data_IF_076387392111
#
_entry.id   IF_076387392111
#
_cell.length_a   1.000
_cell.length_b   1.000
_cell.length_c   1.000
_cell.angle_alpha   90.00
_cell.angle_beta   90.00
_cell.angle_gamma   90.00
#
_symmetry.space_group_name_H-M   'P 1'
#
loop_
_entity.id
_entity.type
_entity.pdbx_description
1 polymer ?
#
# COMPACT_ATOMS: atom_id res chain seq x y z
N UNK A 1 -18.17 -15.30 20.21
CA UNK A 1 -16.74 -15.39 19.09
C UNK A 1 -15.93 -13.94 19.09
N UNK A 2 -14.80 -13.89 19.88
CA UNK A 2 -14.17 -13.28 19.80
C UNK A 2 -14.00 -12.37 18.09
N UNK A 3 -14.19 -11.55 18.21
CA UNK A 3 -13.53 -10.62 16.77
C UNK A 3 -12.39 -11.34 16.72
N UNK A 4 -11.32 -11.13 15.15
CA UNK A 4 -10.19 -11.25 14.65
C UNK A 4 -9.73 -10.26 14.75
N UNK A 5 -8.36 -9.64 15.54
CA UNK A 5 -7.66 -8.98 15.78
C UNK A 5 -7.36 -7.81 13.81
N UNK A 6 -7.50 -8.70 13.05
CA UNK A 6 -7.63 -8.35 11.87
C UNK A 6 -8.78 -7.70 11.28
N UNK A 7 -10.30 -8.00 11.73
CA UNK A 7 -11.40 -7.46 11.26
C UNK A 7 -11.25 -6.04 12.39
N UNK A 8 -10.97 -6.20 13.69
CA UNK A 8 -10.77 -5.00 14.60
C UNK A 8 -10.41 -3.66 13.83
N UNK A 9 -9.17 -4.08 13.24
CA UNK A 9 -8.12 -3.01 12.34
C UNK A 9 -8.39 -2.74 11.27
N UNK A 10 -9.40 -3.63 10.71
CA UNK A 10 -10.23 -3.17 9.64
C UNK A 10 -10.95 -1.72 9.35
N UNK A 11 -11.67 -2.75 10.68
CA UNK A 11 -12.71 -1.49 11.05
C UNK A 11 -12.32 0.02 11.81
N UNK A 12 -11.51 -0.20 12.26
CA UNK A 12 -10.98 1.25 12.99
C UNK A 12 -10.32 2.10 11.57
N UNK A 13 -9.66 1.83 10.62
CA UNK A 13 -8.90 1.81 9.87
C UNK A 13 -9.80 2.32 8.96
N UNK A 14 -11.12 1.72 8.83
CA UNK A 14 -12.28 2.58 7.76
C UNK A 14 -12.91 3.66 8.65
N UNK A 15 -13.20 3.56 9.72
CA UNK A 15 -13.51 4.60 10.59
C UNK A 15 -12.81 5.93 10.61
N UNK A 16 -11.14 5.68 10.74
CA UNK A 16 -10.33 6.89 10.02
C UNK A 16 -10.78 7.08 8.53
N UNK A 17 -10.98 6.73 7.80
CA UNK A 17 -11.00 7.08 6.34
C UNK A 17 -12.33 8.11 6.51
N UNK A 18 -12.93 7.68 7.18
CA UNK A 18 -14.35 8.41 6.91
C UNK A 18 -14.13 10.06 7.52
N UNK A 19 -13.49 9.65 8.76
CA UNK A 19 -13.05 11.02 9.50
C UNK A 19 -12.08 11.84 8.17
N UNK A 20 -11.19 11.09 8.01
CA UNK A 20 -10.68 12.12 6.81
C UNK A 20 -11.20 12.69 5.72
N UNK A 21 -12.60 12.09 4.99
CA UNK A 21 -13.73 12.69 4.33
C UNK A 21 -14.33 13.50 4.65
N UNK A 22 -14.42 12.92 5.89
CA UNK A 22 -15.33 14.90 5.91
C UNK A 22 -14.60 16.01 6.21
N UNK A 23 -13.41 15.54 6.51
CA UNK A 23 -12.52 16.94 7.33
C UNK A 23 -11.53 16.99 6.16
N UNK A 24 -11.73 16.60 4.83
CA UNK A 24 -10.78 17.28 3.81
C UNK A 24 -11.70 17.73 2.48
N UNK A 25 -10.99 18.55 1.76
CA UNK A 25 -11.24 19.16 0.84
C UNK A 25 -11.17 18.39 -0.52
N UNK A 26 -10.55 17.03 0.24
CA UNK A 26 -10.19 16.19 -1.06
C UNK A 26 -10.98 15.11 -0.76
N UNK A 27 -11.70 14.01 -2.25
CA UNK A 27 -12.84 12.88 -1.97
C UNK A 27 -11.85 12.12 -2.34
N UNK A 28 -10.68 11.74 -1.86
CA UNK A 28 -9.81 10.78 -2.08
C UNK A 28 -10.43 9.31 -1.11
N UNK A 29 -10.90 8.33 -1.47
CA UNK A 29 -11.58 7.51 -0.47
C UNK A 29 -10.23 6.44 -0.52
N UNK A 30 -9.41 6.59 0.11
CA UNK A 30 -8.02 5.64 0.27
C UNK A 30 -8.07 4.15 0.50
N UNK A 31 -9.41 3.81 1.34
CA UNK A 31 -9.96 2.04 1.15
C UNK A 31 -10.06 1.62 -0.58
N UNK A 32 -11.37 2.45 -1.12
CA UNK A 32 -11.54 1.91 -2.47
C UNK A 32 -10.50 2.79 -3.32
N UNK A 33 -9.38 2.96 -3.55
CA UNK A 33 -8.75 3.88 -4.59
C UNK A 33 -7.10 3.13 -4.02
N UNK A 34 -6.92 3.02 -2.95
CA UNK A 34 -5.51 2.19 -2.57
C UNK A 34 -5.26 0.53 -1.32
N UNK A 35 -6.04 1.24 -0.41
CA UNK A 35 -5.65 0.09 0.87
C UNK A 35 -6.36 -1.46 0.08
N UNK A 36 -7.46 -1.22 -0.49
CA UNK A 36 -8.25 -2.59 -0.44
C UNK A 36 -7.46 -3.65 -1.90
N UNK A 37 -6.90 -2.59 -2.51
CA UNK A 37 -5.82 -3.25 -3.47
C UNK A 37 -4.18 -3.86 -2.51
N UNK A 38 -3.67 -3.15 -2.12
CA UNK A 38 -2.62 -3.87 -1.48
C UNK A 38 -3.22 -4.72 -0.19
N UNK A 39 -4.38 -4.39 0.34
CA UNK A 39 -4.37 -5.95 1.12
C UNK A 39 -4.89 -7.31 0.80
N UNK A 40 -5.48 -7.06 -0.28
CA UNK A 40 -5.98 -8.70 -1.49
C UNK A 40 -4.34 -8.58 -2.06
N UNK A 41 -3.71 -8.40 -2.82
CA UNK A 41 -2.33 -8.60 -3.27
C UNK A 41 -1.26 -9.00 -2.19
N UNK A 42 -1.50 -8.21 -0.75
CA UNK A 42 -0.46 -8.54 0.11
C UNK A 42 -0.59 -10.02 0.55
N UNK A 43 -1.69 -10.41 1.10
CA UNK A 43 -2.45 -12.03 0.82
C UNK A 43 -2.14 -12.56 -0.09
N UNK A 44 -2.19 -12.57 -1.21
CA UNK A 44 -1.97 -13.37 -2.75
C UNK A 44 -0.46 -13.71 -2.15
N UNK A 45 0.39 -12.75 -2.23
CA UNK A 45 2.02 -12.63 -1.61
C UNK A 45 2.38 -13.12 -0.52
N UNK A 46 2.05 -13.51 0.57
CA UNK A 46 2.08 -14.25 1.78
C UNK A 46 1.83 -15.10 1.67
N UNK A 47 0.35 -15.93 0.74
CA UNK A 47 0.65 -17.01 0.64
C UNK A 47 1.28 -17.70 -0.21
N UNK A 48 2.10 -17.45 -1.58
CA UNK A 48 2.60 -17.64 -2.43
C UNK A 48 4.21 -17.37 -1.68
N UNK A 49 4.43 -16.44 -1.14
CA UNK A 49 5.86 -16.74 -0.84
C UNK A 49 6.03 -17.30 1.10
N UNK A 50 4.76 -17.83 1.80
CA UNK A 50 4.93 -18.36 2.81
C UNK A 50 5.13 -17.32 4.77
N UNK A 51 5.26 -16.32 4.12
CA UNK A 51 4.77 -15.26 4.77
C UNK A 51 3.66 -15.57 5.87
N UNK A 52 3.67 -15.01 7.13
CA UNK A 52 2.59 -14.97 8.25
C UNK A 52 1.53 -14.37 7.77
N UNK A 53 0.52 -14.72 7.33
CA UNK A 53 -0.78 -13.50 6.55
C UNK A 53 -1.64 -12.56 7.66
N UNK A 54 -1.18 -13.04 8.84
CA UNK A 54 -1.76 -11.53 9.59
C UNK A 54 -1.11 -10.73 9.81
N UNK A 55 0.22 -11.01 10.05
CA UNK A 55 1.19 -10.00 10.12
C UNK A 55 1.05 -8.88 8.78
N UNK A 56 1.44 -9.78 7.55
CA UNK A 56 1.22 -9.07 6.56
C UNK A 56 -0.46 -8.55 6.22
N UNK A 57 -1.26 -8.75 6.48
CA UNK A 57 -2.79 -8.09 6.53
C UNK A 57 -2.76 -6.99 7.14
N UNK A 58 -2.23 -7.27 8.68
CA UNK A 58 -1.94 -6.24 9.78
C UNK A 58 -1.23 -4.62 9.38
N UNK A 59 -0.22 -5.15 8.74
CA UNK A 59 1.06 -4.23 7.67
C UNK A 59 0.35 -3.62 6.35
N UNK A 60 -0.45 -4.53 6.15
CA UNK A 60 -1.31 -4.24 4.36
C UNK A 60 -2.39 -3.00 4.68
N UNK A 61 -2.92 -2.99 5.87
CA UNK A 61 -4.54 -2.50 6.07
C UNK A 61 -3.22 -1.07 6.85
N UNK A 62 -2.31 -0.63 7.68
CA UNK A 62 -1.87 0.25 8.58
C UNK A 62 -0.45 0.98 8.04
N UNK A 63 0.00 0.35 6.48
CA UNK A 63 0.84 0.68 6.02
C UNK A 63 0.81 2.49 5.95
N UNK A 64 0.04 2.81 5.03
CA UNK A 64 -0.43 4.45 4.89
C UNK A 64 -1.14 4.74 5.83
N UNK A 65 -1.37 4.39 7.38
CA UNK A 65 -2.14 5.38 7.81
C UNK A 65 -2.24 6.36 8.99
N UNK A 66 -0.74 7.01 8.51
CA UNK A 66 -0.18 8.28 8.68
C UNK A 66 -0.80 9.47 7.76
N UNK A 67 -0.64 8.75 6.75
CA UNK A 67 -1.57 9.93 5.30
C UNK A 67 -3.05 9.76 5.95
N UNK A 68 -3.29 9.17 5.96
CA UNK A 68 -5.08 8.77 6.67
C UNK A 68 -5.58 9.99 7.69
N UNK A 69 -4.39 9.80 8.78
CA UNK A 69 -4.56 10.60 9.77
C UNK A 69 -3.92 12.03 9.88
N UNK A 70 -3.36 12.48 8.57
CA UNK A 70 -2.68 13.57 8.23
C UNK A 70 -1.32 13.81 9.22
N UNK A 71 -0.93 13.15 9.48
CA UNK A 71 0.45 12.85 10.52
C UNK A 71 1.67 12.94 9.81
N UNK A 72 2.22 13.86 10.30
CA UNK A 72 3.81 14.58 9.09
C UNK A 72 3.55 14.80 7.67
N UNK A 73 4.32 13.90 6.67
CA UNK A 73 4.50 14.75 5.02
C UNK A 73 4.83 13.06 4.70
N UNK A 74 4.55 13.22 3.16
CA UNK A 74 4.55 11.59 2.06
C UNK A 74 6.18 11.57 2.44
N UNK A 75 7.10 12.43 3.19
CA UNK A 75 8.30 11.79 2.99
C UNK A 75 8.59 10.87 4.50
N UNK A 76 8.09 11.32 5.50
CA UNK A 76 8.06 10.41 7.01
C UNK A 76 6.93 9.44 7.11
N UNK A 77 5.64 9.33 6.50
CA UNK A 77 4.82 8.83 7.01
C UNK A 77 4.77 7.28 7.48
N UNK A 78 5.71 6.67 6.84
CA UNK A 78 6.03 4.95 7.37
C UNK A 78 6.61 4.82 8.66
N UNK A 79 7.56 6.04 9.25
CA UNK A 79 7.56 6.34 10.74
C UNK A 79 6.34 6.88 11.33
N UNK A 80 6.12 8.18 11.22
CA UNK A 80 4.69 8.11 11.67
C UNK A 80 3.70 6.99 11.92
N UNK A 81 3.46 6.51 10.85
CA UNK A 81 2.55 5.39 10.44
C UNK A 81 2.46 4.09 11.96
N UNK A 82 3.87 4.15 12.04
CA UNK A 82 4.86 3.15 12.94
C UNK A 82 4.19 3.62 14.46
N UNK A 83 4.25 4.78 14.79
CA UNK A 83 3.60 5.07 15.99
C UNK A 83 2.14 5.14 16.28
N UNK A 84 1.58 5.40 14.94
CA UNK A 84 -0.06 5.52 15.03
C UNK A 84 -0.67 3.92 15.18
N UNK A 85 0.12 3.11 14.57
CA UNK A 85 -0.22 1.48 14.28
C UNK A 85 0.20 1.00 15.53
N UNK A 86 1.17 1.16 15.95
CA UNK A 86 1.34 0.75 17.89
C UNK A 86 0.47 0.74 18.58
N UNK A 87 -0.17 2.42 18.92
CA UNK A 87 -1.42 2.73 19.82
C UNK A 87 -2.20 2.14 19.22
N UNK A 88 -2.59 1.81 18.18
CA UNK A 88 -3.88 1.21 17.51
C UNK A 88 -4.09 -0.46 17.94
N UNK A 89 -2.86 -1.26 17.95
CA UNK A 89 -2.77 -2.59 18.28
C UNK A 89 -2.79 -2.77 19.58
N UNK A 90 -1.79 -1.78 20.06
CA UNK A 90 -2.09 -1.65 21.80
C UNK A 90 -3.08 -1.98 22.35
N UNK A 91 -4.72 -1.27 21.67
CA UNK A 91 -5.47 -1.19 22.29
C UNK A 91 -6.53 -2.37 22.74
N UNK A 92 -5.76 -3.29 21.51
CA UNK A 92 -6.77 -4.90 21.57
C UNK A 92 -5.18 -6.14 22.22
N UNK A 93 -4.33 -4.99 23.21
CA UNK A 93 -3.18 -6.06 23.80
C UNK A 93 -2.48 -7.15 22.44
N UNK A 94 -2.28 -6.16 21.41
CA UNK A 94 -1.41 -7.29 20.32
C UNK A 94 -0.19 -7.81 20.38
N UNK A 95 0.38 -9.06 20.72
CA UNK A 95 1.38 -9.70 21.33
C UNK A 95 2.74 -8.28 20.56
N UNK A 96 3.48 -8.60 21.63
CA UNK A 96 4.59 -7.52 21.56
C UNK A 96 5.40 -8.21 20.34
N UNK A 97 5.93 -9.58 20.31
CA UNK A 97 6.47 -10.14 19.37
C UNK A 97 6.18 -9.88 17.93
N UNK A 98 4.60 -10.17 17.78
CA UNK A 98 3.98 -10.01 16.36
C UNK A 98 3.73 -8.48 16.30
N UNK A 99 3.46 -7.55 17.12
CA UNK A 99 3.47 -6.31 16.82
C UNK A 99 5.07 -5.54 15.97
N UNK A 100 5.70 -6.22 16.65
CA UNK A 100 7.32 -5.46 15.89
C UNK A 100 7.14 -5.72 14.39
N UNK A 101 6.89 -6.86 14.07
CA UNK A 101 7.03 -7.41 12.78
C UNK A 101 6.15 -6.91 11.45
N UNK A 102 4.64 -6.63 12.85
CA UNK A 102 3.80 -5.77 11.46
C UNK A 102 4.10 -4.22 11.55
N UNK A 103 4.62 -3.37 12.57
CA UNK A 103 6.06 -1.98 12.35
C UNK A 103 6.78 -2.25 11.49
N UNK A 104 7.55 -3.43 11.43
CA UNK A 104 8.54 -3.26 10.68
C UNK A 104 8.13 -3.35 9.07
N UNK A 105 6.87 -3.95 9.08
CA UNK A 105 6.42 -4.01 7.10
C UNK A 105 5.35 -2.93 7.40
N UNK A 106 5.37 -1.36 8.29
CA UNK A 106 5.12 -0.21 7.50
C UNK A 106 6.02 0.84 7.60
N UNK A 107 6.88 0.27 8.16
CA UNK A 107 8.82 1.07 8.21
C UNK A 107 9.45 0.87 7.15
N UNK A 108 8.94 -0.38 6.21
CA UNK A 108 9.92 -1.10 5.49
C UNK A 108 8.91 -0.69 3.78
N UNK A 109 7.67 -0.50 3.96
CA UNK A 109 6.50 -0.72 2.75
C UNK A 109 7.64 0.41 1.68
N UNK A 110 7.48 1.41 1.63
CA UNK A 110 8.21 2.47 0.84
C UNK A 110 8.85 1.73 -0.52
N UNK A 111 9.48 0.73 -0.76
CA UNK A 111 10.71 0.14 -0.88
C UNK A 111 10.67 -1.75 -1.26
N UNK A 112 10.64 -2.58 -1.52
CA UNK A 112 10.96 -3.71 -1.89
C UNK A 112 12.29 -3.72 -1.34
N UNK A 113 13.12 -3.02 -1.45
CA UNK A 113 14.79 -3.07 -1.17
C UNK A 113 14.74 -2.53 -0.11
N UNK A 114 14.20 -2.19 0.66
CA UNK A 114 14.26 -1.58 2.39
C UNK A 114 13.65 -3.01 3.19
N UNK A 115 13.14 -3.66 2.47
CA UNK A 115 12.53 -5.11 3.35
C UNK A 115 13.63 -6.12 3.66
N UNK A 116 13.13 -6.06 5.23
CA UNK A 116 14.57 -7.37 5.76
C UNK A 116 13.66 -8.60 6.59
N UNK A 117 12.81 -8.89 5.83
CA UNK A 117 12.09 -10.35 6.30
C UNK A 117 11.10 -10.20 5.10
N UNK A 118 10.17 -11.57 4.91
CA UNK A 118 9.58 -11.98 3.85
C UNK A 118 8.14 -10.94 4.01
N UNK A 119 7.91 -10.74 5.02
CA UNK A 119 6.37 -9.86 5.98
C UNK A 119 6.67 -8.46 4.93
N UNK A 120 7.75 -7.46 5.53
CA UNK A 120 8.16 -6.36 4.92
C UNK A 120 8.19 -6.52 3.22
N UNK A 121 8.50 -7.52 2.30
CA UNK A 121 8.84 -7.94 1.39
C UNK A 121 7.25 -8.12 0.47
N UNK A 122 5.98 -8.65 0.91
CA UNK A 122 4.95 -8.59 1.00
C UNK A 122 4.35 -7.97 0.70
N UNK A 123 4.23 -6.90 1.62
CA UNK A 123 3.27 -5.56 1.55
C UNK A 123 4.40 -4.51 0.70
N UNK A 124 5.82 -4.16 0.71
CA UNK A 124 6.04 -3.49 -0.32
C UNK A 124 5.74 -3.67 -1.58
N UNK A 125 6.40 -5.46 -1.99
CA UNK A 125 5.78 -5.40 -3.39
C UNK A 125 4.16 -5.49 -3.80
N UNK A 126 3.35 -5.42 -2.74
CA UNK A 126 1.98 -5.52 -2.68
C UNK A 126 1.70 -3.77 -3.39
N UNK A 127 1.84 -2.93 -2.17
CA UNK A 127 1.66 -1.19 -2.48
C UNK A 127 2.45 -0.74 -4.12
N UNK A 128 3.52 -1.25 -4.48
CA UNK A 128 3.81 -1.43 -5.88
C UNK A 128 2.87 -1.78 -6.66
N UNK A 129 2.33 -2.76 -6.63
CA UNK A 129 1.43 -3.69 -7.71
C UNK A 129 0.21 -3.08 -7.68
N UNK A 130 -0.66 -2.45 -6.11
CA UNK A 130 -1.77 -1.91 -6.33
C UNK A 130 -1.74 -0.37 -7.23
N UNK A 131 -0.25 0.40 -7.64
CA UNK A 131 -0.50 1.43 -9.06
C UNK A 131 -0.71 0.88 -9.94
N UNK A 132 -0.65 -0.50 -10.31
CA UNK A 132 -1.02 -0.98 -11.64
C UNK A 132 -2.32 -1.84 -11.48
N UNK A 133 -3.24 -1.75 -10.40
CA UNK A 133 -4.52 -1.95 -10.70
C UNK A 133 -5.46 -1.32 -10.58
N UNK A 134 -5.29 0.13 -10.30
CA UNK A 134 -5.85 1.60 -9.99
C UNK A 134 -5.26 2.05 -10.76
N UNK A 135 -5.71 2.52 -12.23
CA UNK A 135 -5.23 3.03 -13.37
C UNK A 135 -5.85 4.42 -13.41
N UNK A 136 -7.20 4.41 -13.05
CA UNK A 136 -7.91 5.45 -12.39
C UNK A 136 -7.24 7.37 -11.20
N UNK A 137 -6.89 6.64 -10.99
CA UNK A 137 -6.44 7.42 -9.66
C UNK A 137 -5.08 7.72 -10.31
N UNK A 138 -4.33 6.73 -11.44
CA UNK A 138 -3.17 7.25 -11.68
C UNK A 138 -3.39 8.79 -12.84
N UNK A 139 -4.76 8.25 -13.20
CA UNK A 139 -4.66 9.90 -14.52
C UNK A 139 -5.33 10.78 -13.35
N UNK A 140 -5.67 10.32 -12.63
CA UNK A 140 -6.53 11.44 -11.69
C UNK A 140 -5.10 12.22 -10.88
N UNK A 141 -4.15 11.53 -10.43
CA UNK A 141 -2.93 12.19 -10.26
C UNK A 141 -2.05 13.07 -10.93
N UNK A 142 -1.86 12.33 -12.18
CA UNK A 142 -1.59 13.06 -13.62
C UNK A 142 -2.01 14.45 -14.01
N UNK A 143 -3.77 14.33 -13.72
CA UNK A 143 -4.20 15.89 -14.39
C UNK A 143 -4.38 16.42 -13.40
N UNK A 144 -4.88 16.25 -12.41
CA UNK A 144 -5.82 16.91 -11.29
C UNK A 144 -4.19 17.61 -10.31
N UNK A 145 -4.01 16.64 -9.60
CA UNK A 145 -2.65 16.67 -8.93
C UNK A 145 -1.04 17.69 -9.48
N UNK A 146 -0.71 16.72 -10.70
CA UNK A 146 0.68 17.07 -10.97
C UNK A 146 0.51 17.96 -11.87
N UNK A 147 -0.90 17.92 -12.84
CA UNK A 147 -1.24 18.92 -13.78
C UNK A 147 -0.39 18.79 -15.16
N UNK A 148 -0.11 17.36 -15.45
CA UNK A 148 0.25 16.94 -16.73
C UNK A 148 -0.40 17.05 -17.47
N UNK A 149 0.34 17.59 -18.77
CA UNK A 149 -0.39 17.71 -20.37
C UNK A 149 -1.33 16.36 -20.54
N UNK A 150 -2.25 16.23 -21.71
CA UNK A 150 -2.63 14.98 -22.15
C UNK A 150 -1.40 14.43 -23.18
N UNK A 151 -0.90 15.81 -23.61
CA UNK A 151 0.57 15.38 -24.58
C UNK A 151 1.69 14.41 -23.92
N UNK A 152 1.53 14.66 -22.75
CA UNK A 152 2.92 14.49 -22.06
C UNK A 152 2.61 13.29 -21.14
N UNK A 153 1.40 12.82 -20.36
CA UNK A 153 0.74 11.87 -19.69
C UNK A 153 1.01 10.31 -20.39
N UNK A 154 1.33 9.94 -21.13
CA UNK A 154 1.96 8.77 -21.93
C UNK A 154 3.05 8.58 -20.92
N UNK A 155 4.28 9.51 -21.45
CA UNK A 155 5.28 9.34 -21.00
C UNK A 155 5.91 9.54 -19.56
N UNK A 156 5.08 10.47 -18.72
CA UNK A 156 4.86 10.23 -17.29
C UNK A 156 4.44 9.01 -16.98
N UNK A 157 3.16 8.35 -17.68
CA UNK A 157 3.21 6.63 -16.90
C UNK A 157 3.94 5.72 -17.33
N UNK A 158 4.73 5.49 -18.43
CA UNK A 158 5.54 5.02 -18.31
C UNK A 158 7.03 4.96 -17.87
N UNK A 159 7.22 5.99 -17.61
CA UNK A 159 8.31 6.72 -16.39
C UNK A 159 7.70 6.16 -15.29
N UNK A 160 6.54 6.41 -14.64
CA UNK A 160 5.74 5.85 -13.37
C UNK A 160 6.12 4.49 -13.43
N UNK A 161 5.68 3.21 -13.97
CA UNK A 161 5.25 2.40 -14.71
C UNK A 161 6.73 1.89 -14.53
N UNK A 162 7.66 2.13 -15.45
CA UNK A 162 9.45 1.94 -14.99
C UNK A 162 9.69 1.50 -13.74
N UNK A 163 9.87 2.36 -12.84
CA UNK A 163 9.80 3.02 -11.89
C UNK A 163 9.55 2.04 -11.09
N UNK A 164 8.09 1.80 -10.97
CA UNK A 164 7.54 1.03 -10.07
C UNK A 164 7.46 -0.59 -10.10
N UNK A 165 7.74 -1.16 -11.49
CA UNK A 165 8.53 -2.35 -12.00
C UNK A 165 9.68 -2.78 -11.52
N UNK A 166 10.91 -1.81 -11.81
CA UNK A 166 12.17 -1.74 -11.09
C UNK A 166 12.32 -2.00 -9.66
N UNK A 167 10.93 -1.39 -8.62
CA UNK A 167 11.42 -1.40 -7.38
C UNK A 167 10.44 -2.42 -6.85
N UNK A 168 10.10 -3.61 -7.68
CA UNK A 168 9.63 -5.07 -7.17
C UNK A 168 10.77 -5.50 -6.69
N UNK A 169 10.76 -6.66 -5.68
CA UNK A 169 11.35 -7.84 -5.90
C UNK A 169 11.34 -8.60 -6.62
N UNK A 170 12.71 -8.87 -6.83
CA UNK A 170 13.17 -10.04 -8.30
C UNK A 170 12.17 -11.42 -8.50
N UNK A 171 11.51 -11.57 -7.25
CA UNK A 171 10.58 -12.80 -7.02
C UNK A 171 9.57 -12.29 -7.26
N UNK A 172 9.04 -11.18 -7.00
CA UNK A 172 7.49 -10.44 -7.60
C UNK A 172 7.77 -10.09 -9.23
N UNK A 173 8.71 -9.35 -9.54
CA UNK A 173 9.14 -9.42 -10.95
C UNK A 173 8.82 -10.29 -12.09
N UNK A 174 9.55 -11.94 -11.46
CA UNK A 174 9.45 -12.52 -12.28
C UNK A 174 7.88 -13.07 -12.61
N UNK A 175 7.17 -13.21 -11.37
CA UNK A 175 6.14 -13.53 -11.27
C UNK A 175 4.77 -12.51 -12.06
N UNK A 176 4.85 -10.98 -11.84
CA UNK A 176 4.34 -10.05 -12.52
C UNK A 176 4.64 -9.78 -13.66
N UNK A 177 5.59 -9.81 -14.53
CA UNK A 177 6.45 -9.71 -15.96
C UNK A 177 5.16 -9.62 -16.66
N UNK A 178 4.17 -10.39 -17.04
CA UNK A 178 3.61 -11.20 -18.08
C UNK A 178 2.19 -10.40 -18.27
N UNK A 179 1.76 -10.09 -16.42
CA UNK A 179 0.59 -9.14 -16.26
C UNK A 179 1.28 -7.53 -16.50
N UNK A 180 2.69 -7.13 -16.32
CA UNK A 180 3.06 -5.48 -16.32
C UNK A 180 3.26 -5.27 -17.81
N UNK A 181 3.60 -6.38 -18.56
CA UNK A 181 3.30 -6.02 -20.09
C UNK A 181 2.60 -6.08 -20.95
N UNK A 182 1.38 -6.86 -20.19
CA UNK A 182 -0.10 -6.87 -20.66
C UNK A 182 -0.72 -5.36 -20.46
N UNK A 183 -0.29 -4.69 -18.95
CA UNK A 183 -0.41 -3.54 -18.61
C UNK A 183 0.01 -2.38 -19.63
N UNK A 184 1.04 -2.24 -19.78
CA UNK A 184 1.70 -1.29 -20.87
C UNK A 184 1.16 -1.57 -22.15
N UNK A 185 1.02 -2.34 -22.73
CA UNK A 185 0.52 -2.44 -23.85
C UNK A 185 -0.81 -2.11 -23.91
N UNK A 186 -1.68 -2.65 -22.96
CA UNK A 186 -3.58 -1.77 -22.71
C UNK A 186 -3.08 -0.21 -23.23
N UNK A 187 -2.38 0.25 -21.79
CA UNK A 187 -2.04 1.48 -21.59
C UNK A 187 -1.49 2.63 -22.39
N UNK A 188 -0.27 2.27 -22.79
CA UNK A 188 0.77 2.73 -23.31
C UNK A 188 0.62 2.81 -24.60
N UNK A 189 0.38 1.54 -25.17
CA UNK A 189 0.36 0.98 -26.77
C UNK A 189 1.26 0.67 -26.92
N UNK A 190 2.19 -0.22 -26.48
CA UNK A 190 3.92 -0.80 -26.45
C UNK A 190 3.54 -1.93 -26.24
#
# INVERSE_FOLDING_TARGET
MDIDIVDKIEKDVKEKIEEFKQNADDHFDYWDEHIKYVYEEAQNLASKYGADIEIVKLGALLHDIAMICKVGTKNDHHINGMIIAEEMLNKYNYPEEKLKRVLSCICNHRSSKNATNIEDLCVADADIIAHFYNIPMLFDLAFNIYKISLSDVRNWMRDSFEKDYNDLSDKTKETFKDKYKQICEIILGE
#
